data_IF_443573556201
#
_entry.id   IF_443573556201
#
_cell.length_a   1.000
_cell.length_b   1.000
_cell.length_c   1.000
_cell.angle_alpha   90.00
_cell.angle_beta   90.00
_cell.angle_gamma   90.00
#
_symmetry.space_group_name_H-M   'P 1'
#
loop_
_entity.id
_entity.type
_entity.pdbx_description
1 polymer ?
#
# COMPACT_ATOMS: atom_id res chain seq x y z
N UNK A 1 -12.08 -9.34 -29.18
CA UNK A 1 -10.93 -9.72 -29.56
C UNK A 1 -10.56 -9.35 -27.79
N UNK A 2 -9.60 -10.00 -27.77
CA UNK A 2 -9.34 -10.70 -26.20
C UNK A 2 -8.32 -10.05 -25.77
N UNK A 3 -7.36 -8.46 -26.10
CA UNK A 3 -6.34 -7.74 -26.28
C UNK A 3 -6.33 -6.61 -25.71
N UNK A 4 -6.29 -6.09 -24.51
CA UNK A 4 -6.42 -4.99 -23.73
C UNK A 4 -5.20 -3.83 -24.06
N UNK A 5 -5.56 -2.46 -24.10
CA UNK A 5 -4.42 -1.34 -24.39
C UNK A 5 -3.87 -1.13 -22.72
N UNK A 6 -3.23 -1.22 -22.54
CA UNK A 6 -2.67 -0.42 -20.86
C UNK A 6 -1.20 0.72 -21.26
N UNK A 7 -1.66 1.26 -20.73
CA UNK A 7 -0.45 2.59 -20.57
C UNK A 7 0.61 2.25 -19.91
N UNK A 8 1.97 2.63 -20.02
CA UNK A 8 2.99 3.14 -19.38
C UNK A 8 3.47 4.42 -19.52
N UNK A 9 3.34 5.53 -18.63
CA UNK A 9 3.37 7.12 -18.80
C UNK A 9 2.94 7.29 -20.32
N UNK A 10 3.55 7.75 -21.43
CA UNK A 10 3.25 8.08 -22.58
C UNK A 10 3.39 6.44 -23.84
N UNK A 11 3.83 5.69 -23.38
CA UNK A 11 3.69 4.80 -23.72
C UNK A 11 2.65 3.52 -23.81
N UNK A 12 2.04 3.10 -25.31
CA UNK A 12 0.81 2.40 -25.51
C UNK A 12 1.47 0.95 -25.39
N UNK A 13 0.91 -0.02 -24.51
CA UNK A 13 1.21 -1.85 -24.80
C UNK A 13 -0.20 -2.05 -24.84
N UNK A 14 -0.26 -3.83 -25.33
CA UNK A 14 -1.23 -4.12 -25.55
C UNK A 14 -1.21 -5.70 -25.55
N UNK A 15 -2.27 -6.56 -24.53
CA UNK A 15 -2.34 -7.48 -23.89
C UNK A 15 -3.10 -7.96 -23.30
N UNK A 16 -2.85 -8.64 -21.81
CA UNK A 16 -4.24 -9.26 -21.34
C UNK A 16 -3.33 -9.97 -19.66
N UNK A 17 -4.51 -9.92 -18.93
CA UNK A 17 -4.15 -10.20 -17.68
C UNK A 17 -4.66 -11.54 -17.40
N UNK A 18 -4.20 -12.70 -16.37
CA UNK A 18 -4.70 -13.80 -16.16
C UNK A 18 -4.56 -13.94 -14.01
N UNK A 19 -5.77 -14.74 -13.80
CA UNK A 19 -5.53 -14.78 -12.53
C UNK A 19 -6.55 -16.41 -12.34
N UNK A 20 -6.28 -17.39 -11.40
CA UNK A 20 -7.02 -18.02 -11.17
C UNK A 20 -6.19 -18.28 -9.34
N UNK A 21 -7.37 -18.41 -8.62
CA UNK A 21 -6.92 -18.49 -6.66
C UNK A 21 -5.99 -17.54 -6.58
N UNK A 22 -4.44 -17.63 -5.97
CA UNK A 22 -3.57 -16.60 -5.51
C UNK A 22 -2.21 -16.50 -6.45
N UNK A 23 -2.70 -16.94 -8.13
CA UNK A 23 -1.67 -17.14 -9.27
C UNK A 23 -2.53 -15.82 -10.15
N UNK A 24 -1.68 -15.18 -10.53
CA UNK A 24 -1.38 -14.22 -11.41
C UNK A 24 -0.64 -14.19 -12.31
N UNK A 25 -1.08 -13.85 -13.80
CA UNK A 25 -0.26 -13.27 -14.61
C UNK A 25 -0.60 -12.10 -15.86
N UNK A 26 0.35 -11.46 -16.05
CA UNK A 26 0.36 -10.23 -17.40
C UNK A 26 1.28 -10.18 -18.11
N UNK A 27 0.82 -10.00 -19.39
CA UNK A 27 1.17 -9.98 -20.38
C UNK A 27 1.25 -8.57 -20.83
N UNK A 28 1.94 -7.87 -21.29
CA UNK A 28 2.43 -6.12 -22.48
C UNK A 28 3.42 -6.48 -23.15
N UNK A 29 2.74 -5.79 -24.57
CA UNK A 29 3.66 -5.80 -25.52
C UNK A 29 3.46 -4.35 -25.96
N UNK A 30 4.59 -3.81 -26.03
CA UNK A 30 4.81 -2.54 -26.82
C UNK A 30 5.74 -2.45 -28.36
N UNK A 31 4.36 -2.10 -28.85
CA UNK A 31 4.86 -2.14 -30.75
C UNK A 31 5.76 -1.36 -31.05
N UNK A 32 5.86 -0.50 -31.02
CA UNK A 32 7.04 1.04 -30.64
C UNK A 32 8.36 0.52 -30.05
N UNK A 33 8.29 -0.21 -28.93
CA UNK A 33 10.06 -0.47 -28.32
C UNK A 33 9.95 -2.21 -29.36
N UNK A 34 9.44 -3.01 -29.54
CA UNK A 34 9.53 -4.34 -30.17
C UNK A 34 10.10 -4.80 -28.57
N UNK A 35 9.06 -4.41 -27.55
CA UNK A 35 9.26 -5.12 -26.83
C UNK A 35 8.25 -5.89 -25.83
N UNK A 36 8.01 -6.96 -25.41
CA UNK A 36 7.61 -8.09 -24.89
C UNK A 36 8.06 -8.24 -22.83
N UNK A 37 6.68 -7.78 -22.18
CA UNK A 37 6.98 -8.26 -20.84
C UNK A 37 5.90 -8.96 -20.62
N UNK A 38 6.56 -10.26 -19.82
CA UNK A 38 5.40 -10.96 -19.04
C UNK A 38 5.75 -10.98 -17.75
N UNK A 39 4.38 -11.44 -16.29
CA UNK A 39 4.90 -11.76 -15.40
C UNK A 39 4.02 -12.78 -14.88
N UNK A 40 4.48 -13.66 -14.19
CA UNK A 40 3.51 -14.41 -13.63
C UNK A 40 4.31 -14.92 -12.03
N UNK A 41 3.20 -14.67 -11.47
CA UNK A 41 3.41 -14.68 -9.62
C UNK A 41 2.66 -15.29 -9.12
N UNK A 42 2.60 -16.01 -8.04
CA UNK A 42 1.81 -17.13 -7.08
C UNK A 42 2.00 -16.39 -5.47
N UNK A 43 2.34 -15.18 -5.76
CA UNK A 43 2.12 -14.47 -3.95
C UNK A 43 1.32 -13.07 -4.52
N UNK A 44 0.88 -12.82 -3.26
CA UNK A 44 0.12 -10.90 -2.86
C UNK A 44 1.02 -10.34 -1.92
N UNK A 45 2.36 -10.53 -1.45
CA UNK A 45 2.69 -10.26 -0.18
C UNK A 45 2.95 -8.55 -0.97
N UNK A 46 3.44 -8.37 -2.25
CA UNK A 46 3.84 -7.48 -3.01
C UNK A 46 3.29 -6.76 -4.23
N UNK A 47 2.56 -5.91 -4.95
CA UNK A 47 2.09 -5.71 -6.15
C UNK A 47 2.71 -6.24 -6.83
N UNK A 48 2.03 -6.75 -7.71
CA UNK A 48 2.26 -7.71 -9.40
C UNK A 48 2.51 -6.41 -10.42
N UNK A 49 1.76 -4.83 -10.43
CA UNK A 49 1.79 -3.78 -10.92
C UNK A 49 3.07 -3.11 -10.90
N UNK A 50 3.31 -3.14 -9.49
CA UNK A 50 4.61 -2.54 -8.98
C UNK A 50 6.05 -2.91 -9.48
N UNK A 51 5.83 -4.23 -9.44
CA UNK A 51 7.11 -5.25 -10.12
C UNK A 51 6.83 -4.82 -11.56
N UNK A 52 6.30 -4.51 -12.29
CA UNK A 52 6.07 -4.69 -13.71
C UNK A 52 6.31 -3.16 -14.04
N UNK A 53 6.22 -1.93 -12.93
CA UNK A 53 6.17 -0.65 -13.17
C UNK A 53 7.56 -0.46 -12.60
N UNK A 54 8.60 -1.40 -12.20
CA UNK A 54 9.70 -1.09 -11.83
C UNK A 54 10.79 -1.88 -12.58
N UNK A 55 10.38 -2.97 -13.34
CA UNK A 55 10.88 -3.48 -14.92
C UNK A 55 10.89 -2.83 -15.70
N UNK A 56 9.72 -2.02 -16.04
CA UNK A 56 9.43 -0.80 -17.27
C UNK A 56 10.13 -0.02 -17.11
N UNK A 57 10.59 0.65 -16.02
CA UNK A 57 10.87 1.84 -15.43
C UNK A 57 12.68 1.45 -15.68
N UNK A 58 13.06 0.26 -14.89
CA UNK A 58 14.83 -0.01 -15.76
C UNK A 58 14.97 -0.08 -16.83
N UNK A 59 14.09 -0.65 -17.95
CA UNK A 59 14.03 -0.77 -19.79
C UNK A 59 14.51 0.28 -19.93
N UNK A 60 13.80 1.29 -19.55
CA UNK A 60 13.25 2.81 -19.98
C UNK A 60 14.11 3.99 -19.21
N UNK A 61 15.11 3.62 -18.15
CA UNK A 61 15.65 4.37 -17.27
C UNK A 61 14.99 5.68 -16.90
N UNK A 62 13.57 5.17 -16.50
CA UNK A 62 12.94 6.12 -15.71
C UNK A 62 13.21 5.78 -14.17
N UNK A 63 12.77 6.56 -13.20
CA UNK A 63 13.02 6.65 -11.74
C UNK A 63 12.53 6.15 -11.41
N UNK A 64 12.71 5.08 -10.49
CA UNK A 64 11.81 4.07 -9.56
C UNK A 64 12.19 3.68 -7.88
N UNK A 65 11.27 3.39 -7.21
CA UNK A 65 11.42 3.19 -5.93
C UNK A 65 11.72 1.63 -5.58
N UNK A 66 12.72 1.44 -5.05
CA UNK A 66 13.19 0.20 -4.69
C UNK A 66 12.70 -0.49 -3.19
N UNK A 67 11.86 -1.12 -3.30
CA UNK A 67 10.95 -1.61 -1.98
C UNK A 67 12.06 -1.74 -1.00
N UNK A 68 12.04 -1.61 0.18
CA UNK A 68 12.21 -2.52 1.51
C UNK A 68 11.41 -3.45 1.95
N UNK A 69 12.52 -4.65 2.85
CA UNK A 69 11.86 -5.60 3.56
C UNK A 69 11.72 -5.82 4.58
N UNK A 70 12.10 -4.68 5.11
CA UNK A 70 12.80 -4.80 6.70
C UNK A 70 11.78 -5.17 7.67
N UNK A 71 12.04 -5.94 8.40
CA UNK A 71 11.47 -6.43 9.46
C UNK A 71 11.46 -5.81 11.07
N UNK A 72 10.59 -4.76 10.98
CA UNK A 72 10.33 -4.16 12.06
C UNK A 72 10.22 -4.75 13.51
N UNK A 73 10.82 -5.21 14.21
CA UNK A 73 10.68 -5.93 15.50
C UNK A 73 9.71 -5.00 15.98
N UNK A 74 8.35 -5.63 17.02
CA UNK A 74 7.97 -4.77 17.58
C UNK A 74 7.25 -5.50 19.14
N UNK A 75 7.69 -4.70 19.88
CA UNK A 75 7.46 -5.28 21.09
C UNK A 75 5.97 -4.96 21.54
N UNK A 76 4.91 -5.63 22.19
CA UNK A 76 3.56 -5.03 22.32
C UNK A 76 3.92 -3.92 23.65
N UNK A 77 4.57 -3.64 24.13
CA UNK A 77 4.42 -2.72 24.90
C UNK A 77 4.58 -1.25 23.88
N UNK A 78 5.49 -1.36 22.90
CA UNK A 78 5.80 -0.42 21.64
C UNK A 78 4.98 0.45 21.23
N UNK A 79 3.60 -0.37 21.33
CA UNK A 79 2.67 -0.62 20.80
C UNK A 79 1.69 0.47 21.71
N UNK A 80 1.44 0.53 23.04
CA UNK A 80 0.69 0.88 23.66
C UNK A 80 0.39 2.66 23.52
N UNK A 81 1.76 3.70 23.08
CA UNK A 81 1.46 4.89 22.71
C UNK A 81 0.24 5.43 21.72
N UNK A 82 0.34 4.36 20.75
CA UNK A 82 -0.69 4.39 19.84
C UNK A 82 -1.98 4.05 19.65
N UNK A 83 -2.60 3.16 20.77
CA UNK A 83 -3.70 2.67 21.16
C UNK A 83 -5.28 3.71 21.39
N UNK A 84 -5.55 4.24 20.67
CA UNK A 84 -7.37 5.33 21.53
C UNK A 84 -7.36 5.91 19.94
N UNK A 85 -8.73 6.29 20.46
CA UNK A 85 -9.70 6.92 19.05
C UNK A 85 -9.21 8.10 19.18
N UNK A 86 -8.74 8.22 17.33
CA UNK A 86 -8.33 9.49 16.90
C UNK A 86 -9.75 10.26 16.07
N UNK A 87 -10.02 11.52 15.80
CA UNK A 87 -10.68 12.21 15.19
C UNK A 87 -10.17 13.45 15.03
N UNK A 88 -10.83 14.35 13.99
CA UNK A 88 -10.52 15.33 14.00
C UNK A 88 -12.14 16.50 13.06
N UNK A 89 -12.30 17.19 13.72
CA UNK A 89 -13.82 18.07 13.20
C UNK A 89 -13.70 18.11 11.75
N UNK A 90 -12.88 17.79 10.81
CA UNK A 90 -12.55 18.09 9.11
C UNK A 90 -12.53 16.71 8.92
N UNK A 91 -13.03 15.57 9.32
CA UNK A 91 -12.57 14.52 9.21
C UNK A 91 -14.06 13.58 9.20
N UNK A 92 -14.55 13.03 8.25
CA UNK A 92 -16.12 12.16 8.89
C UNK A 92 -16.41 11.04 10.03
N UNK A 93 -15.36 10.59 10.36
CA UNK A 93 -15.17 9.51 11.05
C UNK A 93 -14.33 9.54 12.31
N UNK A 94 -14.40 8.79 13.14
CA UNK A 94 -13.87 8.33 13.65
C UNK A 94 -12.47 6.88 13.65
N UNK A 95 -11.67 6.65 13.73
CA UNK A 95 -10.32 6.32 13.31
C UNK A 95 -10.13 5.60 14.72
N UNK A 96 -10.21 3.96 15.06
CA UNK A 96 -9.74 3.41 16.92
C UNK A 96 -8.67 2.64 16.41
N UNK A 97 -7.53 2.74 17.05
CA UNK A 97 -6.63 1.75 16.94
C UNK A 97 -6.44 0.84 18.08
N UNK A 98 -6.61 -0.35 18.07
CA UNK A 98 -6.09 -1.64 18.79
C UNK A 98 -5.22 -1.92 18.89
N UNK A 99 -5.09 -3.16 19.45
CA UNK A 99 -3.57 -3.92 19.06
C UNK A 99 -3.98 -5.35 19.46
N UNK A 100 -3.72 -6.12 18.92
CA UNK A 100 -3.77 -7.86 19.28
C UNK A 100 -2.27 -8.41 18.85
N UNK A 101 -1.56 -9.02 20.15
CA UNK A 101 -0.24 -9.37 20.64
C UNK A 101 0.54 -7.98 20.16
N UNK A 102 1.51 -8.33 19.16
CA UNK A 102 2.41 -7.54 18.00
C UNK A 102 2.25 -6.83 16.96
N UNK A 103 0.67 -6.52 16.60
CA UNK A 103 -0.22 -6.40 15.39
C UNK A 103 -0.71 -4.88 15.90
N UNK A 104 -0.77 -4.20 15.40
CA UNK A 104 -2.14 -3.03 15.21
C UNK A 104 -2.90 -3.18 13.99
N UNK A 105 -4.38 -2.72 15.12
CA UNK A 105 -5.13 -2.60 13.89
C UNK A 105 -6.28 -1.46 13.89
N UNK A 106 -6.93 -0.93 12.73
CA UNK A 106 -7.17 0.03 12.52
C UNK A 106 -9.04 -0.07 12.47
N UNK A 107 -9.56 0.59 12.70
CA UNK A 107 -11.30 0.64 12.37
C UNK A 107 -11.63 1.94 12.59
N UNK A 108 -12.21 2.15 11.48
CA UNK A 108 -13.02 3.71 10.68
C UNK A 108 -14.68 2.79 11.41
N UNK A 109 -15.30 4.21 11.86
CA UNK A 109 -16.89 4.20 12.44
C UNK A 109 -17.46 3.22 11.37
N UNK A 110 -18.14 2.24 11.51
CA UNK A 110 -19.18 1.75 10.51
C UNK A 110 -18.92 0.87 9.95
N UNK A 111 -16.83 0.12 9.74
CA UNK A 111 -16.18 -0.33 8.73
C UNK A 111 -15.59 -1.58 9.71
N UNK A 112 -15.40 -2.58 8.90
CA UNK A 112 -14.63 -3.72 9.31
C UNK A 112 -12.77 -3.43 9.88
N UNK A 113 -12.47 -3.95 11.07
CA UNK A 113 -10.81 -3.63 12.06
C UNK A 113 -10.16 -4.30 10.69
N UNK A 114 -8.77 -3.82 10.02
CA UNK A 114 -7.81 -4.21 9.10
C UNK A 114 -6.51 -3.93 10.26
N UNK A 115 -5.69 -4.90 9.47
CA UNK A 115 -4.70 -4.95 10.23
C UNK A 115 -3.79 -3.86 9.93
N UNK A 116 -2.44 -3.34 10.64
CA UNK A 116 -1.18 -2.81 10.08
C UNK A 116 0.04 -2.97 10.20
N UNK A 117 0.69 -3.32 8.95
CA UNK A 117 2.08 -3.59 8.92
C UNK A 117 2.71 -2.14 9.07
N UNK A 118 3.64 -2.30 10.02
CA UNK A 118 4.92 -1.04 10.50
C UNK A 118 5.88 -1.44 9.19
N UNK A 119 6.10 0.10 8.83
CA UNK A 119 6.89 -0.10 7.81
C UNK A 119 7.72 0.63 8.54
N UNK A 120 8.09 1.21 9.56
CA UNK A 120 9.36 2.36 10.15
C UNK A 120 8.79 2.47 11.76
N UNK A 121 9.54 2.88 12.88
CA UNK A 121 9.17 3.67 13.98
C UNK A 121 8.09 4.62 13.78
N UNK A 122 7.09 4.34 14.65
CA UNK A 122 5.72 5.53 14.43
C UNK A 122 5.07 5.26 13.00
N UNK A 123 5.34 4.56 12.26
CA UNK A 123 4.66 4.38 11.11
C UNK A 123 4.08 3.13 10.21
N UNK A 124 3.51 2.80 9.90
CA UNK A 124 2.01 1.55 9.26
C UNK A 124 1.35 1.93 8.76
N UNK A 125 1.39 1.04 7.71
CA UNK A 125 0.67 1.36 6.58
C UNK A 125 -0.21 -0.10 6.33
N UNK A 126 -1.18 0.03 5.21
CA UNK A 126 -2.51 -0.89 5.31
C UNK A 126 -2.09 -0.93 3.54
N UNK A 127 -1.55 -1.67 2.89
CA UNK A 127 -1.02 -1.49 1.67
C UNK A 127 -2.42 -1.53 0.58
N UNK A 128 -3.14 -2.67 0.91
CA UNK A 128 -4.21 -3.04 -0.25
C UNK A 128 -5.21 -1.79 0.09
N UNK A 129 -5.21 -1.23 0.76
CA UNK A 129 -6.37 0.11 0.64
C UNK A 129 -5.39 1.70 0.34
N UNK A 130 -3.72 1.00 0.04
CA UNK A 130 -3.35 2.56 -0.04
C UNK A 130 -2.78 3.40 1.12
N UNK A 131 -3.55 3.03 2.41
CA UNK A 131 -3.51 3.42 3.43
C UNK A 131 -2.11 3.39 4.33
N UNK A 132 -1.54 5.25 4.74
CA UNK A 132 -0.71 5.11 5.60
C UNK A 132 -0.91 5.98 6.80
N UNK A 133 -0.23 5.83 8.03
CA UNK A 133 -0.51 6.37 9.60
C UNK A 133 1.15 6.45 9.99
N UNK A 134 1.00 7.46 10.11
CA UNK A 134 1.90 8.54 11.15
C UNK A 134 1.56 8.84 12.09
N UNK A 135 2.53 7.68 12.93
CA UNK A 135 2.01 8.50 14.72
C UNK A 135 2.71 9.28 15.39
N UNK A 136 2.31 10.85 15.37
CA UNK A 136 3.02 11.65 16.88
C UNK A 136 3.00 11.50 18.55
N UNK A 137 2.96 10.06 19.10
CA UNK A 137 2.39 10.17 20.46
C UNK A 137 3.23 11.36 21.30
N UNK A 138 3.90 11.98 21.19
CA UNK A 138 4.35 13.18 22.03
C UNK A 138 3.57 14.60 21.92
N UNK A 139 2.80 14.72 20.64
CA UNK A 139 1.64 16.02 20.01
C UNK A 139 0.36 15.12 20.28
N UNK A 140 -0.07 14.09 21.02
CA UNK A 140 -1.14 13.15 20.19
C UNK A 140 -1.91 13.03 19.50
N UNK A 141 -1.44 13.03 18.56
CA UNK A 141 -1.81 12.73 16.61
C UNK A 141 -1.71 12.11 16.07
N UNK A 142 -2.30 10.95 14.87
CA UNK A 142 -2.39 10.18 14.34
C UNK A 142 -2.48 11.15 12.74
N UNK A 143 -1.25 11.32 11.67
CA UNK A 143 -1.70 11.60 10.43
C UNK A 143 -2.15 10.60 8.93
N UNK A 144 -2.85 10.53 8.71
CA UNK A 144 -3.56 9.46 7.52
C UNK A 144 -3.31 10.06 6.59
N UNK A 145 -2.59 9.37 5.49
CA UNK A 145 -2.37 9.36 4.02
C UNK A 145 -3.44 8.50 3.40
N UNK A 146 -4.41 8.73 2.51
CA UNK A 146 -4.85 7.59 1.53
C UNK A 146 -5.28 8.20 0.31
N UNK A 147 -5.72 7.70 -0.89
CA UNK A 147 -5.70 8.55 -2.00
C UNK A 147 -5.83 9.88 -2.32
N UNK A 148 -4.10 10.21 -1.76
CA UNK A 148 -3.59 11.70 -2.06
C UNK A 148 -3.73 12.71 -1.36
N UNK A 149 -4.86 12.25 -0.14
CA UNK A 149 -5.28 13.18 0.77
C UNK A 149 -4.84 12.88 1.65
N UNK A 150 -4.47 13.89 2.54
CA UNK A 150 -3.64 13.75 3.97
C UNK A 150 -3.93 14.64 5.16
N UNK A 151 -4.82 13.96 6.28
CA UNK A 151 -5.79 14.10 7.69
C UNK A 151 -4.60 13.95 8.47
N UNK A 152 -4.53 15.06 9.33
CA UNK A 152 -3.88 15.63 11.03
C UNK A 152 -4.99 15.30 11.73
N UNK A 153 -5.03 13.76 12.71
CA UNK A 153 -6.14 13.49 13.51
C UNK A 153 -5.89 13.20 14.56
N UNK A 154 -6.48 13.90 16.06
CA UNK A 154 -5.99 14.08 16.91
C UNK A 154 -6.41 12.95 18.37
N UNK A 155 -5.56 12.41 19.12
CA UNK A 155 -5.89 10.83 20.07
C UNK A 155 -6.95 11.60 21.54
N UNK A 156 -8.01 11.22 21.22
CA UNK A 156 -9.00 11.51 22.62
C UNK A 156 -8.63 11.02 23.56
#
# INVERSE_FOLDING_TARGET
MGIFQYPFYEKKSFGHTGGIDEFRSSLAYFPEDKLAVALTSNGRTYDNNDILIAALSTYNNKPFTIPTFENVTLKSEDLDPYLGEYSDAGFPMKITITKENTKLFAQATGQAAFPLEPTEKNNFEFKMAGIKLEFKPNEKQMILKQGGGKFTLTKK
#
